data_IF_639860068946
#
_entry.id   IF_639860068946
#
_cell.length_a   1.000
_cell.length_b   1.000
_cell.length_c   1.000
_cell.angle_alpha   90.00
_cell.angle_beta   90.00
_cell.angle_gamma   90.00
#
_symmetry.space_group_name_H-M   'P 1'
#
loop_
_entity.id
_entity.type
_entity.pdbx_description
1 polymer ?
#
# COMPACT_ATOMS: atom_id res chain seq x y z
N UNK A 1 -18.86 1.53 11.04
CA UNK A 1 -18.91 2.77 11.75
C UNK A 1 -18.74 4.12 10.93
N UNK A 2 -19.59 4.47 11.22
CA UNK A 2 -20.04 5.83 9.97
C UNK A 2 -20.35 5.40 8.50
N UNK A 3 -21.29 4.49 8.50
CA UNK A 3 -22.28 4.98 7.24
C UNK A 3 -22.87 6.14 7.16
N UNK A 4 -22.98 6.92 6.76
CA UNK A 4 -23.44 8.22 6.29
C UNK A 4 -24.50 7.83 5.29
N UNK A 5 -25.58 7.14 5.84
CA UNK A 5 -27.12 6.84 4.86
C UNK A 5 -27.68 8.13 4.90
N UNK A 6 -28.55 8.04 4.19
CA UNK A 6 -29.41 9.25 3.72
C UNK A 6 -30.52 9.31 5.01
N UNK A 7 -30.77 8.48 5.81
CA UNK A 7 -32.15 8.23 7.08
C UNK A 7 -30.82 9.48 8.39
N UNK A 8 -29.34 8.67 8.44
CA UNK A 8 -29.18 9.26 9.61
C UNK A 8 -28.47 11.26 8.95
N UNK A 9 -28.67 11.56 7.67
CA UNK A 9 -28.64 12.81 7.06
C UNK A 9 -29.86 13.39 7.46
N UNK A 10 -31.20 12.93 7.45
CA UNK A 10 -32.17 13.47 7.65
C UNK A 10 -32.61 13.35 9.30
N UNK A 11 -32.18 12.97 9.97
CA UNK A 11 -31.82 12.96 11.33
C UNK A 11 -31.46 14.26 11.67
N UNK A 12 -29.96 14.16 11.26
CA UNK A 12 -29.25 15.83 11.36
C UNK A 12 -29.92 17.18 10.94
N UNK A 13 -30.41 16.94 9.97
CA UNK A 13 -31.01 18.22 9.68
C UNK A 13 -32.23 18.53 10.29
N UNK A 14 -33.03 17.36 11.06
CA UNK A 14 -34.11 17.94 11.83
C UNK A 14 -34.03 18.40 13.14
N UNK A 15 -32.54 17.71 13.38
CA UNK A 15 -32.01 18.20 15.04
C UNK A 15 -31.41 19.92 14.72
N UNK A 16 -30.68 19.68 13.45
CA UNK A 16 -30.13 21.02 13.17
C UNK A 16 -31.00 22.15 13.18
N UNK A 17 -32.39 22.04 12.61
CA UNK A 17 -33.34 22.84 12.58
C UNK A 17 -33.86 23.16 13.91
N UNK A 18 -34.24 21.95 14.92
CA UNK A 18 -34.74 22.46 16.22
C UNK A 18 -33.58 23.17 16.78
N UNK A 19 -32.34 23.27 17.00
CA UNK A 19 -31.25 23.33 17.52
C UNK A 19 -31.34 25.18 17.34
N UNK A 20 -30.94 25.05 16.18
CA UNK A 20 -30.25 26.24 15.55
C UNK A 20 -31.54 27.46 14.85
N UNK A 21 -32.61 26.38 14.96
CA UNK A 21 -34.01 27.42 14.07
C UNK A 21 -34.33 27.50 12.56
N UNK A 22 -35.18 27.01 12.28
CA UNK A 22 -35.20 27.24 10.62
C UNK A 22 -34.89 28.79 10.21
N UNK A 23 -34.96 29.82 10.65
CA UNK A 23 -34.85 31.06 9.83
C UNK A 23 -33.34 31.39 9.83
N UNK A 24 -32.45 30.16 11.29
CA UNK A 24 -30.97 30.94 11.28
C UNK A 24 -29.98 30.06 10.67
N UNK A 25 -30.74 28.41 10.47
CA UNK A 25 -29.90 28.22 9.79
C UNK A 25 -29.11 28.37 8.06
N UNK A 26 -30.04 29.07 7.31
CA UNK A 26 -29.71 29.57 5.90
C UNK A 26 -28.92 30.74 6.15
N UNK A 27 -28.84 31.31 7.24
CA UNK A 27 -28.39 32.67 7.72
C UNK A 27 -26.49 31.48 7.92
N UNK A 28 -26.52 31.09 8.31
CA UNK A 28 -25.20 30.39 8.84
C UNK A 28 -24.97 29.35 8.11
N UNK A 29 -25.46 28.71 7.29
CA UNK A 29 -24.98 27.96 5.83
C UNK A 29 -24.26 29.03 4.45
N UNK A 30 -24.93 30.14 4.70
CA UNK A 30 -24.10 31.40 3.71
C UNK A 30 -23.36 32.05 4.11
N UNK A 31 -22.84 31.96 5.25
CA UNK A 31 -21.95 32.62 6.38
C UNK A 31 -20.25 31.85 6.46
N UNK A 32 -20.99 30.28 6.38
CA UNK A 32 -19.87 29.40 6.56
C UNK A 32 -20.08 28.93 4.84
N UNK A 33 -20.45 29.23 3.55
CA UNK A 33 -20.50 29.37 2.39
C UNK A 33 -19.42 30.24 1.84
N UNK A 34 -19.53 31.28 2.43
CA UNK A 34 -18.59 32.62 2.06
C UNK A 34 -17.00 32.37 2.44
N UNK A 35 -17.27 32.05 3.69
CA UNK A 35 -15.51 31.45 4.48
C UNK A 35 -15.13 30.24 3.62
N UNK A 36 -15.79 29.35 3.76
CA UNK A 36 -15.16 28.50 2.52
C UNK A 36 -15.14 28.65 1.27
N UNK A 37 -16.12 29.96 0.25
CA UNK A 37 -15.60 29.82 -0.82
C UNK A 37 -14.20 30.66 -0.93
N UNK A 38 -13.80 31.83 0.29
CA UNK A 38 -12.89 32.95 0.33
C UNK A 38 -12.04 31.93 1.02
N UNK A 39 -11.67 30.78 1.36
CA UNK A 39 -10.70 30.07 1.90
C UNK A 39 -10.53 29.02 0.61
N UNK A 40 -11.18 28.75 -0.31
CA UNK A 40 -10.99 27.87 -1.42
C UNK A 40 -10.55 28.75 -2.36
N UNK A 41 -10.92 30.04 -3.02
CA UNK A 41 -10.27 30.93 -3.55
C UNK A 41 -9.23 31.19 -3.41
N UNK A 42 -8.64 31.09 -2.06
CA UNK A 42 -7.14 31.51 -1.28
C UNK A 42 -5.96 30.62 -2.00
N UNK A 43 -6.67 29.25 -1.38
CA UNK A 43 -5.86 28.12 -1.64
C UNK A 43 -5.92 27.99 -3.32
N UNK A 44 -6.68 28.50 -3.94
CA UNK A 44 -6.47 28.36 -5.42
C UNK A 44 -5.57 29.54 -5.84
N UNK A 45 -5.68 30.74 -5.65
CA UNK A 45 -4.95 31.82 -5.77
C UNK A 45 -3.00 31.78 -5.37
N UNK A 46 -3.65 31.23 -4.09
CA UNK A 46 -1.98 30.97 -3.60
C UNK A 46 -1.01 29.57 -4.23
N UNK A 47 -1.89 28.45 -4.84
CA UNK A 47 -1.55 27.88 -6.02
C UNK A 47 -1.62 28.01 -6.98
N UNK A 48 -1.99 29.13 -7.81
CA UNK A 48 -1.09 30.16 -8.74
C UNK A 48 -0.27 30.93 -8.70
N UNK A 49 0.04 31.33 -7.65
CA UNK A 49 0.94 32.23 -7.53
C UNK A 49 2.48 31.37 -7.10
N UNK A 50 2.44 30.40 -6.70
CA UNK A 50 3.48 29.23 -6.21
C UNK A 50 3.48 28.20 -7.08
N UNK A 51 2.55 28.11 -8.16
CA UNK A 51 3.21 27.13 -9.40
C UNK A 51 4.16 27.76 -10.40
N UNK A 52 4.03 29.21 -9.74
CA UNK A 52 5.16 30.16 -10.70
C UNK A 52 6.54 29.68 -10.03
N UNK A 53 6.98 29.44 -8.56
CA UNK A 53 8.20 29.74 -8.31
C UNK A 53 8.15 28.41 -7.70
N UNK A 54 7.55 27.35 -7.00
CA UNK A 54 7.71 25.71 -6.26
C UNK A 54 7.14 25.02 -6.86
N UNK A 55 6.27 24.82 -8.03
CA UNK A 55 5.50 23.22 -8.26
C UNK A 55 6.50 22.67 -9.75
N UNK A 56 7.45 22.64 -10.07
CA UNK A 56 8.91 21.79 -11.01
C UNK A 56 9.48 21.62 -9.98
N UNK A 57 10.38 22.06 -8.96
CA UNK A 57 11.94 21.22 -8.40
C UNK A 57 11.48 20.43 -7.58
N UNK A 58 11.05 20.53 -6.44
CA UNK A 58 10.90 19.79 -5.39
C UNK A 58 9.78 18.31 -5.64
N UNK A 59 8.66 18.95 -6.90
CA UNK A 59 8.01 17.46 -7.15
C UNK A 59 8.86 17.21 -8.15
N UNK A 60 9.74 17.17 -8.91
CA UNK A 60 10.68 16.76 -9.71
C UNK A 60 11.84 16.38 -9.05
N UNK A 61 12.36 16.66 -7.97
CA UNK A 61 13.44 16.29 -7.38
C UNK A 61 13.14 15.37 -6.50
N UNK A 62 11.90 15.18 -5.77
CA UNK A 62 11.12 13.80 -5.31
C UNK A 62 11.05 12.71 -6.42
N UNK A 63 10.14 13.11 -7.68
CA UNK A 63 10.07 12.26 -8.47
C UNK A 63 11.40 11.37 -8.86
N UNK A 64 12.50 12.48 -9.24
CA UNK A 64 13.97 11.73 -9.11
C UNK A 64 14.58 11.08 -8.55
N UNK A 65 14.33 10.91 -7.12
CA UNK A 65 14.75 10.51 -5.74
C UNK A 65 13.91 9.05 -5.67
N UNK A 66 12.54 9.24 -6.05
CA UNK A 66 11.98 8.26 -5.59
C UNK A 66 12.24 7.08 -7.36
N UNK A 67 12.39 7.49 -8.67
CA UNK A 67 12.65 7.13 -9.93
C UNK A 67 14.49 5.90 -8.99
N UNK A 68 15.42 6.99 -8.89
CA UNK A 68 16.44 6.54 -8.32
C UNK A 68 16.38 5.46 -7.53
N UNK A 69 15.99 5.67 -6.36
CA UNK A 69 15.37 4.38 -4.96
C UNK A 69 14.65 3.53 -5.22
N UNK A 70 13.90 3.48 -6.37
CA UNK A 70 13.28 2.40 -7.10
C UNK A 70 14.21 1.88 -7.68
N UNK A 71 14.86 2.21 -9.21
CA UNK A 71 15.70 1.58 -9.56
C UNK A 71 17.32 0.81 -9.30
N UNK A 72 17.45 1.14 -7.70
CA UNK A 72 18.39 0.80 -6.99
C UNK A 72 17.94 -0.48 -6.23
N UNK A 73 16.26 -0.31 -6.12
CA UNK A 73 15.64 -2.00 -5.33
C UNK A 73 15.72 -2.27 -6.42
N UNK A 74 15.21 -2.01 -7.55
CA UNK A 74 15.06 -2.66 -9.01
C UNK A 74 16.10 -3.97 -8.92
N UNK A 75 17.55 -2.93 -9.00
CA UNK A 75 18.78 -4.16 -9.40
C UNK A 75 18.62 -4.55 -8.09
N UNK A 76 18.88 -4.83 -6.77
CA UNK A 76 18.88 -5.44 -5.51
C UNK A 76 17.98 -6.31 -5.66
N UNK A 77 16.82 -6.47 -5.84
CA UNK A 77 15.69 -7.50 -6.06
C UNK A 77 15.89 -8.30 -7.11
N UNK A 78 16.86 -7.90 -8.28
CA UNK A 78 17.34 -8.87 -9.15
C UNK A 78 18.76 -9.44 -8.80
N UNK A 79 19.46 -8.94 -8.25
CA UNK A 79 20.26 -10.08 -7.10
C UNK A 79 20.12 -10.63 -6.42
N UNK A 80 19.19 -9.94 -5.34
CA UNK A 80 18.32 -11.43 -4.56
C UNK A 80 17.72 -12.28 -5.17
N UNK A 81 17.14 -12.25 -6.15
CA UNK A 81 16.34 -13.08 -6.84
C UNK A 81 17.04 -13.99 -8.12
N UNK A 82 18.11 -13.67 -8.57
CA UNK A 82 19.35 -14.45 -9.15
C UNK A 82 20.06 -15.56 -7.94
N UNK A 83 20.28 -14.79 -6.98
CA UNK A 83 21.01 -15.46 -5.69
C UNK A 83 20.06 -16.31 -5.09
N UNK A 84 19.20 -15.75 -4.73
CA UNK A 84 17.39 -16.84 -4.19
C UNK A 84 18.11 -18.01 -5.02
N UNK A 85 17.54 -17.74 -6.09
CA UNK A 85 17.77 -19.20 -7.69
C UNK A 85 18.68 -20.25 -7.63
N UNK A 86 19.68 -19.33 -7.23
CA UNK A 86 20.90 -20.44 -6.86
C UNK A 86 20.72 -20.77 -5.60
N UNK A 87 20.59 -19.92 -4.80
CA UNK A 87 20.92 -21.19 -3.16
C UNK A 87 19.18 -22.05 -3.65
N UNK A 88 18.39 -22.28 -3.67
CA UNK A 88 17.38 -23.03 -4.29
C UNK A 88 17.48 -24.18 -4.61
N UNK A 89 18.33 -23.98 -5.79
CA UNK A 89 18.57 -24.97 -6.64
C UNK A 89 19.75 -25.62 -5.97
N UNK A 90 20.51 -24.71 -5.17
CA UNK A 90 21.80 -25.86 -4.13
C UNK A 90 21.17 -26.49 -3.48
N UNK A 91 19.73 -25.90 -2.53
CA UNK A 91 19.02 -26.26 -1.28
C UNK A 91 18.59 -27.86 -1.75
N UNK A 92 17.54 -27.43 -3.34
CA UNK A 92 17.46 -28.92 -3.84
C UNK A 92 17.89 -29.96 -3.98
N UNK A 93 19.36 -29.56 -4.49
CA UNK A 93 20.43 -30.70 -4.97
C UNK A 93 21.07 -30.84 -3.37
N UNK A 94 21.25 -30.46 -2.43
CA UNK A 94 21.86 -30.89 -1.25
C UNK A 94 20.91 -31.41 -0.25
N UNK A 95 19.53 -31.23 -0.55
CA UNK A 95 18.50 -32.17 0.06
C UNK A 95 17.64 -33.17 -0.55
N UNK A 96 18.06 -33.16 -1.83
CA UNK A 96 17.62 -34.88 -3.16
C UNK A 96 18.55 -35.51 -3.03
N UNK A 97 20.31 -35.28 -3.02
CA UNK A 97 21.52 -36.28 -2.53
C UNK A 97 21.48 -37.40 -1.37
N UNK A 98 21.01 -36.84 -0.54
CA UNK A 98 20.90 -37.62 0.90
C UNK A 98 19.51 -38.28 1.01
N UNK A 99 18.64 -37.90 0.38
CA UNK A 99 17.47 -38.60 0.07
C UNK A 99 17.38 -39.78 -0.84
N UNK A 100 18.07 -40.35 -1.86
CA UNK A 100 18.23 -40.72 -2.94
C UNK A 100 19.18 -41.71 -2.30
N UNK A 101 20.64 -41.56 -1.41
CA UNK A 101 21.40 -42.35 -1.31
C UNK A 101 20.78 -42.89 0.14
N UNK A 102 20.04 -42.51 1.04
CA UNK A 102 18.90 -42.99 1.71
C UNK A 102 18.07 -44.00 1.52
N UNK A 103 17.21 -43.83 0.32
CA UNK A 103 16.50 -45.00 -0.35
C UNK A 103 17.24 -45.88 -0.83
N UNK A 104 18.17 -45.95 -1.42
CA UNK A 104 19.20 -46.69 -1.99
C UNK A 104 19.79 -47.61 -0.74
N UNK A 105 20.14 -47.31 0.37
CA UNK A 105 20.46 -47.85 1.63
C UNK A 105 19.48 -48.71 2.27
N UNK A 106 18.41 -48.44 2.11
CA UNK A 106 17.26 -48.88 2.73
C UNK A 106 16.90 -50.13 1.67
N UNK A 107 16.92 -50.32 0.83
CA UNK A 107 16.44 -50.93 -0.87
C UNK A 107 17.42 -52.18 -0.25
N UNK A 108 18.79 -51.51 0.11
CA UNK A 108 20.24 -53.02 0.01
C UNK A 108 20.08 -53.77 1.29
N UNK A 109 19.37 -52.98 2.14
CA UNK A 109 19.38 -53.90 3.93
C UNK A 109 17.77 -54.88 3.40
N UNK A 110 17.07 -54.65 2.32
CA UNK A 110 15.85 -55.25 2.91
C UNK A 110 15.91 -56.24 1.83
N UNK A 111 16.41 -56.67 0.47
CA UNK A 111 16.68 -57.57 0.18
C UNK A 111 17.73 -58.84 0.82
N UNK A 112 18.89 -58.29 1.72
CA UNK A 112 19.81 -59.23 2.43
C UNK A 112 19.30 -59.88 3.88
N UNK A 113 17.79 -59.46 4.10
CA UNK A 113 17.26 -60.44 5.03
C UNK A 113 16.33 -60.94 4.71
N UNK A 114 15.49 -61.67 3.83
CA UNK A 114 14.85 -62.48 2.89
C UNK A 114 15.66 -63.94 2.43
N UNK A 115 16.81 -64.05 2.78
CA UNK A 115 17.35 -65.55 2.03
C UNK A 115 17.97 -66.24 3.47
N UNK A 116 18.06 -65.84 4.03
CA UNK A 116 17.79 -66.96 5.62
C UNK A 116 16.88 -66.78 6.34
N UNK A 117 15.65 -67.84 6.32
CA UNK A 117 14.96 -68.73 7.35
C UNK A 117 14.35 -69.42 6.41
#
# INVERSE_FOLDING_TARGET
MFDFSLAELMVVMVVALIVIGPARLPKVARTLGHLYGRAQRYINGVKSDIVRDMAIDDYRQLQEKVQAEASALQASMQQVSQTADLHLQQINRAVSEPLQEAGSLLQSNTESSVVKN
#
